data_IF_073925627767
#
_entry.id   IF_073925627767
#
_cell.length_a   1.000
_cell.length_b   1.000
_cell.length_c   1.000
_cell.angle_alpha   90.00
_cell.angle_beta   90.00
_cell.angle_gamma   90.00
#
_symmetry.space_group_name_H-M   'P 1'
#
loop_
_entity.id
_entity.type
_entity.pdbx_description
1 polymer ?
#
# COMPACT_ATOMS: atom_id res chain seq x y z
N UNK A 1 -1.44 10.76 -7.07
CA UNK A 1 0.22 10.87 -7.33
C UNK A 1 -0.22 9.31 -6.08
N UNK A 2 1.05 8.08 -6.87
CA UNK A 2 0.91 6.96 -5.89
C UNK A 2 2.39 6.80 -5.40
N UNK A 3 2.29 6.35 -4.25
CA UNK A 3 3.54 6.84 -3.74
C UNK A 3 3.90 4.99 -3.02
N UNK A 4 4.82 4.68 -3.04
CA UNK A 4 5.46 3.24 -2.98
C UNK A 4 6.20 3.58 -1.75
N UNK A 5 5.52 2.28 -0.50
CA UNK A 5 6.51 2.41 0.66
C UNK A 5 6.96 1.12 1.15
N UNK A 6 8.00 0.95 1.86
CA UNK A 6 8.43 -0.61 2.21
C UNK A 6 8.50 -0.17 3.14
N UNK A 7 7.71 -1.41 3.40
CA UNK A 7 7.52 -1.40 5.44
C UNK A 7 8.18 -2.49 6.14
N UNK A 8 9.01 -2.26 7.46
CA UNK A 8 9.76 -3.02 7.97
C UNK A 8 8.92 -4.59 8.22
N UNK A 9 9.65 -5.81 8.31
CA UNK A 9 8.62 -6.82 8.97
C UNK A 9 9.68 -6.75 10.43
N UNK A 10 8.92 -7.28 11.23
CA UNK A 10 9.31 -7.82 12.34
C UNK A 10 10.79 -8.32 12.66
N UNK A 11 11.52 -8.07 13.54
CA UNK A 11 13.07 -8.44 13.46
C UNK A 11 13.48 -10.06 13.10
N UNK A 12 12.40 -11.29 13.28
CA UNK A 12 12.78 -12.80 12.90
C UNK A 12 11.84 -13.00 11.60
N UNK A 13 10.99 -11.89 10.46
CA UNK A 13 9.96 -11.94 9.62
C UNK A 13 11.04 -12.23 8.51
N UNK A 14 10.80 -12.46 7.53
CA UNK A 14 11.24 -12.87 6.28
C UNK A 14 10.56 -11.25 5.34
N UNK A 15 10.80 -10.50 4.93
CA UNK A 15 10.45 -9.39 4.15
C UNK A 15 9.50 -10.39 2.46
N UNK A 16 8.35 -10.03 2.35
CA UNK A 16 7.57 -10.12 1.53
C UNK A 16 6.71 -9.08 0.51
N UNK A 17 6.63 -9.71 -0.61
CA UNK A 17 5.84 -8.54 -1.24
C UNK A 17 4.82 -7.82 -0.62
N UNK A 18 3.89 -8.25 0.41
CA UNK A 18 2.78 -7.39 1.55
C UNK A 18 3.58 -6.57 2.08
N UNK A 19 4.38 -6.21 2.17
CA UNK A 19 5.80 -5.44 2.85
C UNK A 19 5.59 -3.99 1.51
N UNK A 20 5.13 -4.57 0.92
CA UNK A 20 5.37 -3.30 -0.63
C UNK A 20 3.64 -2.17 -0.15
N UNK A 21 3.26 -1.37 0.11
CA UNK A 21 2.27 -0.63 0.00
C UNK A 21 2.35 0.59 -0.98
N UNK A 22 1.07 0.38 -2.02
CA UNK A 22 1.03 1.74 -2.85
C UNK A 22 0.11 2.32 -2.41
N UNK A 23 0.01 3.88 -1.68
CA UNK A 23 -0.72 4.80 -1.14
C UNK A 23 -0.84 6.13 -2.17
N UNK A 24 -1.85 5.82 -2.84
CA UNK A 24 -2.70 7.22 -3.46
C UNK A 24 -2.97 8.31 -2.38
N UNK A 25 -2.28 9.82 -3.12
CA UNK A 25 -2.32 11.18 -2.71
C UNK A 25 -2.07 12.03 -3.45
N UNK A 26 -2.98 13.18 -2.86
CA UNK A 26 -2.96 13.98 -3.72
C UNK A 26 -2.01 15.21 -3.44
N UNK A 27 -1.42 15.06 -2.28
CA UNK A 27 -0.30 15.75 -2.13
C UNK A 27 1.19 15.86 -2.23
N UNK A 28 1.67 16.64 -2.88
CA UNK A 28 2.99 16.57 -3.16
C UNK A 28 3.90 16.09 -2.19
N UNK A 29 5.05 15.77 -3.04
CA UNK A 29 5.70 14.85 -2.11
C UNK A 29 6.76 15.33 -1.15
N UNK A 30 6.87 16.48 -0.61
CA UNK A 30 7.85 17.38 0.35
C UNK A 30 6.96 16.69 1.35
N UNK A 31 5.48 16.92 1.01
CA UNK A 31 4.53 17.00 2.04
C UNK A 31 3.75 15.45 2.61
N UNK A 32 4.05 14.66 1.58
CA UNK A 32 3.77 13.19 1.96
C UNK A 32 5.19 12.94 2.51
N UNK A 33 6.23 13.12 2.84
CA UNK A 33 7.35 13.14 3.41
C UNK A 33 6.97 13.74 4.60
N UNK A 34 6.85 14.90 4.93
CA UNK A 34 6.55 15.27 6.27
C UNK A 34 5.04 14.72 7.04
N UNK A 35 4.40 14.37 6.16
CA UNK A 35 3.41 13.19 7.08
C UNK A 35 3.62 12.25 7.62
N UNK A 36 4.38 11.76 6.82
CA UNK A 36 5.38 10.02 7.24
C UNK A 36 6.17 10.26 8.58
N UNK A 37 6.96 11.86 8.83
CA UNK A 37 7.88 12.08 9.56
C UNK A 37 6.60 12.24 11.08
N UNK A 38 5.39 12.99 10.98
CA UNK A 38 4.77 13.61 11.84
C UNK A 38 4.16 12.46 12.24
N UNK A 39 3.68 11.28 11.44
CA UNK A 39 3.34 10.42 11.97
C UNK A 39 4.13 9.36 12.68
N UNK A 40 5.44 9.76 12.81
CA UNK A 40 6.83 8.38 13.74
C UNK A 40 6.78 7.56 12.42
N UNK A 41 6.67 7.51 11.06
CA UNK A 41 6.55 6.16 9.70
C UNK A 41 8.29 6.15 9.80
N UNK A 42 8.64 7.35 9.56
CA UNK A 42 10.02 7.48 9.31
C UNK A 42 10.57 8.36 10.22
N UNK A 43 11.51 7.69 10.69
CA UNK A 43 12.30 7.99 12.06
C UNK A 43 13.78 7.99 11.06
N UNK A 44 14.94 8.61 11.75
CA UNK A 44 16.19 8.76 11.80
C UNK A 44 17.34 7.77 12.42
N UNK A 45 16.26 6.72 13.44
CA UNK A 45 16.27 5.87 14.27
C UNK A 45 16.84 4.30 13.82
N UNK A 46 16.74 3.98 12.51
CA UNK A 46 16.97 2.52 11.91
C UNK A 46 15.94 1.84 12.73
N UNK A 47 15.11 1.85 13.10
CA UNK A 47 14.00 1.49 13.90
C UNK A 47 12.61 1.48 12.56
N UNK A 48 12.41 2.52 12.80
CA UNK A 48 11.32 3.21 11.57
C UNK A 48 10.20 2.13 10.64
N UNK A 49 8.98 2.62 11.02
CA UNK A 49 8.06 1.28 10.24
C UNK A 49 8.81 1.45 8.63
N UNK A 50 9.14 2.39 8.26
CA UNK A 50 9.22 2.73 6.56
C UNK A 50 10.33 2.57 6.29
N UNK A 51 11.04 1.71 5.60
CA UNK A 51 12.16 1.26 5.46
C UNK A 51 13.29 2.43 4.13
N UNK A 52 12.02 2.08 3.07
CA UNK A 52 12.24 2.91 1.96
C UNK A 52 11.11 3.69 1.41
N UNK A 53 10.88 4.54 0.63
CA UNK A 53 9.68 5.28 0.17
C UNK A 53 10.23 5.86 -1.66
N UNK A 54 8.92 5.72 -2.33
CA UNK A 54 9.35 6.92 -3.44
C UNK A 54 7.53 6.56 -4.11
N UNK A 55 8.19 7.66 -5.70
CA UNK A 55 6.82 7.85 -6.23
C UNK A 55 6.68 6.95 -7.13
N UNK A 56 5.68 5.87 -7.92
CA UNK A 56 5.41 5.36 -8.61
C UNK A 56 5.13 6.07 -9.90
N UNK A 57 6.11 5.50 -10.83
CA UNK A 57 5.57 6.21 -12.45
C UNK A 57 4.55 5.10 -13.26
N UNK A 58 4.58 4.60 -12.99
CA UNK A 58 3.79 3.19 -13.33
C UNK A 58 2.28 3.08 -13.34
N UNK A 59 1.18 3.08 -13.95
CA UNK A 59 -0.53 2.72 -13.59
C UNK A 59 -0.59 1.88 -13.08
N UNK A 60 -0.33 1.25 -11.72
CA UNK A 60 -1.00 0.32 -10.75
C UNK A 60 -1.59 0.59 -10.19
N UNK A 61 -2.84 -0.27 -9.64
CA UNK A 61 -3.86 0.36 -8.51
C UNK A 61 -3.17 0.54 -7.00
N UNK A 62 -3.42 1.96 -6.55
CA UNK A 62 -3.20 2.01 -5.00
C UNK A 62 -3.81 0.55 -4.15
N UNK A 63 -3.53 0.51 -3.22
CA UNK A 63 -4.05 -0.17 -2.16
C UNK A 63 -4.73 0.92 -0.97
N UNK A 64 -4.25 1.68 -1.08
CA UNK A 64 -5.31 2.50 -0.20
C UNK A 64 -5.02 4.22 -0.46
N UNK A 65 -6.12 4.81 -0.41
CA UNK A 65 -6.02 6.54 -0.61
C UNK A 65 -6.09 6.92 0.60
N UNK A 66 -4.99 8.05 0.85
CA UNK A 66 -4.75 8.72 1.89
C UNK A 66 -5.79 9.64 2.42
N UNK A 67 -6.72 10.39 1.39
CA UNK A 67 -7.53 11.31 1.51
C UNK A 67 -8.49 10.68 2.60
N UNK A 68 -8.92 9.21 2.49
CA UNK A 68 -10.16 8.86 3.26
C UNK A 68 -9.55 7.56 4.06
N UNK A 69 -8.70 6.87 3.76
CA UNK A 69 -8.20 5.88 4.42
C UNK A 69 -6.79 6.19 5.80
N UNK A 70 -6.51 7.40 6.20
CA UNK A 70 -5.42 7.42 6.73
C UNK A 70 -4.96 6.36 8.54
N UNK A 71 -6.15 6.33 9.05
CA UNK A 71 -6.36 5.11 9.92
C UNK A 71 -6.30 3.71 9.42
N UNK A 72 -6.74 3.27 8.44
CA UNK A 72 -6.20 2.03 7.59
C UNK A 72 -4.77 1.97 7.45
N UNK A 73 -4.22 2.55 7.07
CA UNK A 73 -2.95 3.16 6.28
C UNK A 73 -1.93 2.54 7.76
N UNK A 74 -2.14 3.20 8.97
CA UNK A 74 -1.60 3.29 10.24
C UNK A 74 -1.93 1.82 10.72
N UNK A 75 -2.96 1.15 11.02
CA UNK A 75 -3.33 0.18 11.00
C UNK A 75 -2.81 -0.75 10.44
N UNK A 76 -2.55 -1.11 8.68
CA UNK A 76 -1.69 -1.73 7.94
C UNK A 76 -0.15 -2.06 8.44
N UNK A 77 0.35 -0.43 8.43
CA UNK A 77 1.72 -0.43 8.74
C UNK A 77 1.87 -0.92 10.32
N UNK A 78 1.35 -0.96 11.26
CA UNK A 78 1.10 -1.67 12.34
C UNK A 78 1.30 -3.00 12.51
N UNK A 79 0.46 -3.64 11.75
CA UNK A 79 0.29 -4.89 11.25
C UNK A 79 1.35 -5.97 10.41
N UNK A 80 1.94 -4.99 9.69
CA UNK A 80 3.02 -5.40 8.84
C UNK A 80 4.20 -5.46 9.78
N UNK A 81 4.32 -4.58 10.97
CA UNK A 81 5.50 -4.63 11.23
C UNK A 81 5.51 -5.61 12.83
N UNK A 82 4.11 -5.60 13.57
CA UNK A 82 4.06 -6.90 14.28
C UNK A 82 4.21 -7.88 13.86
N UNK A 83 4.24 -8.45 12.50
CA UNK A 83 3.76 -9.30 11.72
C UNK A 83 2.29 -10.32 12.29
N UNK A 84 1.87 -9.42 12.78
CA UNK A 84 -0.21 -10.21 12.57
C UNK A 84 -0.42 -10.40 11.60
N UNK A 85 -0.32 -11.13 10.74
CA UNK A 85 -0.68 -11.59 9.75
C UNK A 85 -2.41 -11.29 9.79
N UNK A 86 -3.00 -10.99 9.86
CA UNK A 86 -4.65 -10.76 9.48
C UNK A 86 -4.70 -10.77 8.34
N UNK A 87 -4.33 -11.84 7.34
CA UNK A 87 -4.66 -12.14 6.22
C UNK A 87 -6.20 -12.63 5.56
N UNK A 88 -7.15 -11.02 5.65
CA UNK A 88 -7.76 -11.72 4.48
C UNK A 88 -8.65 -10.01 4.04
N UNK A 89 -9.15 -9.69 3.07
CA UNK A 89 -9.63 -8.72 2.68
C UNK A 89 -9.15 -7.51 2.24
N UNK A 90 -8.21 -7.07 1.17
CA UNK A 90 -8.09 -5.72 0.77
C UNK A 90 -9.30 -6.25 -0.26
N UNK A 91 -10.42 -5.23 -0.21
CA UNK A 91 -11.03 -5.27 -1.35
C UNK A 91 -10.76 -5.49 -2.76
N UNK A 92 -10.69 -6.06 -3.50
CA UNK A 92 -10.97 -6.56 -4.62
C UNK A 92 -11.23 -5.56 -5.82
N UNK A 93 -10.78 -4.62 -5.92
CA UNK A 93 -11.25 -3.29 -6.41
C UNK A 93 -9.93 -2.91 -7.55
N UNK A 94 -8.91 -3.59 -7.61
CA UNK A 94 -8.22 -3.72 -9.17
C UNK A 94 -8.08 -4.98 -10.18
N UNK A 95 -8.90 -5.85 -10.12
CA UNK A 95 -8.64 -6.49 -10.62
C UNK A 95 -9.68 -6.62 -12.28
N UNK A 96 -8.91 -6.22 -13.00
CA UNK A 96 -9.07 -6.08 -14.65
C UNK A 96 -10.33 -5.99 -15.14
N UNK A 97 -10.91 -4.71 -14.78
CA UNK A 97 -11.98 -4.60 -16.72
C UNK A 97 -10.70 -4.90 -17.82
N UNK A 98 -11.18 -6.68 -17.86
CA UNK A 98 -10.62 -7.26 -19.10
C UNK A 98 -11.21 -8.90 -19.12
N UNK A 99 -12.46 -8.56 -19.21
CA UNK A 99 -12.96 -9.35 -20.06
C UNK A 99 -14.13 -9.52 -20.68
N UNK A 100 -14.54 -8.80 -21.38
CA UNK A 100 -15.26 -8.03 -22.41
C UNK A 100 -14.63 -8.29 -23.81
N UNK A 101 -14.78 -9.47 -23.58
CA UNK A 101 -14.69 -10.20 -24.71
C UNK A 101 -16.34 -11.64 -25.55
N UNK A 102 -17.10 -10.34 -26.14
CA UNK A 102 -18.65 -10.87 -26.81
C UNK A 102 -18.12 -12.35 -27.62
N UNK A 103 -19.23 -12.38 -28.28
CA UNK A 103 -20.76 -13.84 -27.94
C UNK A 103 -20.32 -15.01 -28.20
N UNK A 104 -20.71 -15.92 -27.67
CA UNK A 104 -21.49 -17.34 -28.23
C UNK A 104 -22.78 -17.40 -28.44
N UNK A 105 -23.23 -17.01 -29.62
CA UNK A 105 -24.42 -17.54 -30.10
C UNK A 105 -24.22 -19.44 -29.70
N UNK A 106 -25.52 -20.03 -29.88
CA UNK A 106 -26.25 -21.31 -30.02
C UNK A 106 -27.17 -21.27 -29.35
N UNK A 107 -28.39 -21.56 -30.29
CA UNK A 107 -29.80 -22.20 -29.99
C UNK A 107 -29.92 -23.44 -30.63
N UNK A 108 -30.70 -24.12 -29.75
CA UNK A 108 -31.42 -25.42 -30.14
C UNK A 108 -32.92 -25.25 -29.14
#
# INVERSE_FOLDING_TARGET
MIYEILVRPSYNKLMTSDHLIWIESSMPTRFFEQWLRDHALLDGSGRSPIVRWGIVQTQRPAHFQLATQETAITDRIAELMSGATHLTDLPVVARDVKLAKTPVFLAA
#
